data_IF_974412262637
#
_entry.id   IF_974412262637
#
_cell.length_a   1.000
_cell.length_b   1.000
_cell.length_c   1.000
_cell.angle_alpha   90.00
_cell.angle_beta   90.00
_cell.angle_gamma   90.00
#
_symmetry.space_group_name_H-M   'P 1'
#
loop_
_entity.id
_entity.type
_entity.pdbx_description
1 polymer ?
#
# COMPACT_ATOMS: atom_id res chain seq x y z
N UNK A 1 3.97 -1.97 -11.93
CA UNK A 1 4.43 -1.49 -10.51
C UNK A 1 3.23 -0.78 -10.27
N UNK A 2 2.20 -0.73 -8.94
CA UNK A 2 2.02 0.24 -8.86
C UNK A 2 2.22 1.23 -7.40
N UNK A 3 1.73 2.54 -7.28
CA UNK A 3 1.82 3.36 -6.05
C UNK A 3 0.47 3.00 -5.32
N UNK A 4 0.45 2.76 -4.04
CA UNK A 4 -0.52 2.81 -2.84
C UNK A 4 -0.58 3.91 -2.33
N UNK A 5 -1.61 4.79 -1.64
CA UNK A 5 -1.35 5.82 -1.49
C UNK A 5 -2.57 6.34 -0.24
N UNK A 6 -2.10 6.45 0.79
CA UNK A 6 -3.58 6.69 2.12
C UNK A 6 -3.18 8.09 2.65
N UNK A 7 -4.52 8.50 1.95
CA UNK A 7 -4.91 9.81 2.77
C UNK A 7 -5.67 9.75 4.09
N UNK A 8 -4.87 10.50 5.06
CA UNK A 8 -5.99 10.83 6.76
C UNK A 8 -6.48 12.32 6.73
N UNK A 9 -8.14 12.31 5.91
CA UNK A 9 -8.61 13.22 6.13
C UNK A 9 -9.44 13.60 7.11
N UNK A 10 -8.69 13.32 8.16
CA UNK A 10 -9.33 13.80 9.24
C UNK A 10 -8.82 15.06 9.53
N UNK A 11 -9.82 15.83 10.44
CA UNK A 11 -9.74 17.55 11.01
C UNK A 11 -8.39 17.40 11.93
N UNK A 12 -8.47 16.79 13.39
CA UNK A 12 -7.63 16.60 14.34
C UNK A 12 -6.77 15.52 14.98
N UNK A 13 -7.63 14.54 14.35
CA UNK A 13 -7.12 13.11 14.29
C UNK A 13 -5.40 12.68 13.41
N UNK A 14 -4.67 12.20 14.32
CA UNK A 14 -3.69 11.87 13.76
C UNK A 14 -3.19 10.31 13.90
N UNK A 15 -2.33 9.68 13.12
CA UNK A 15 -2.36 8.29 13.05
C UNK A 15 -0.13 8.71 13.89
N UNK A 16 -0.22 8.45 15.13
CA UNK A 16 0.82 8.14 16.05
C UNK A 16 1.25 6.90 15.89
N UNK A 17 2.58 6.89 16.32
CA UNK A 17 3.53 5.88 16.86
C UNK A 17 3.03 4.46 17.68
N UNK A 18 2.80 3.44 17.18
CA UNK A 18 3.82 2.78 16.57
C UNK A 18 3.47 2.40 15.11
N UNK A 19 2.06 3.92 14.64
CA UNK A 19 1.73 3.58 13.26
C UNK A 19 0.42 3.04 12.81
N UNK A 20 0.47 3.25 11.18
CA UNK A 20 -0.18 2.14 10.64
C UNK A 20 0.21 0.61 10.51
N UNK A 21 -1.12 -0.05 10.32
CA UNK A 21 -0.96 -1.43 9.49
C UNK A 21 -1.77 -2.12 8.62
N UNK A 22 -1.58 -2.11 7.69
CA UNK A 22 -2.60 -2.40 6.39
C UNK A 22 -3.02 -3.62 5.91
N UNK A 23 -3.59 -4.55 6.16
CA UNK A 23 -3.99 -5.67 5.65
C UNK A 23 -5.20 -5.54 5.05
N UNK A 24 -4.96 -7.08 4.04
CA UNK A 24 -6.00 -7.07 2.74
C UNK A 24 -5.84 -8.52 2.57
N UNK A 25 -7.13 -9.16 1.64
CA UNK A 25 -6.53 -11.04 1.35
C UNK A 25 -7.14 -10.47 0.01
N UNK A 26 -6.02 -11.10 -0.37
CA UNK A 26 -6.31 -11.57 -2.23
C UNK A 26 -7.30 -12.37 -2.63
N UNK A 27 -7.72 -11.91 -3.43
CA UNK A 27 -9.13 -12.77 -4.57
C UNK A 27 -8.68 -14.14 -4.49
N UNK A 28 -7.44 -14.31 -5.46
CA UNK A 28 -6.78 -15.20 -5.79
C UNK A 28 -5.32 -16.06 -5.50
N UNK A 29 -4.55 -16.38 -5.97
CA UNK A 29 -3.08 -16.36 -5.75
C UNK A 29 -2.17 -15.13 -6.30
N UNK A 30 -2.85 -14.02 -5.95
CA UNK A 30 -1.77 -13.05 -5.96
C UNK A 30 -1.00 -12.65 -4.81
N UNK A 31 0.64 -12.14 -5.32
CA UNK A 31 1.91 -12.25 -4.83
C UNK A 31 2.45 -11.38 -4.59
N UNK A 32 3.27 -10.57 -3.65
CA UNK A 32 3.85 -9.77 -3.55
C UNK A 32 5.16 -10.01 -4.37
N UNK A 33 6.08 -9.17 -5.25
CA UNK A 33 7.39 -9.33 -5.79
C UNK A 33 8.34 -8.50 -5.38
N UNK A 34 7.67 -7.59 -5.07
CA UNK A 34 8.06 -5.83 -4.58
C UNK A 34 7.79 -5.31 -4.14
N UNK A 35 8.25 -4.78 -2.64
CA UNK A 35 7.52 -3.46 -1.75
C UNK A 35 9.08 -2.68 -1.61
N UNK A 36 8.19 -1.21 -2.20
CA UNK A 36 9.39 0.05 -1.70
C UNK A 36 8.95 1.03 -0.77
N UNK A 37 9.51 1.17 0.15
CA UNK A 37 8.64 2.48 1.14
C UNK A 37 7.73 1.63 2.11
N UNK A 38 8.27 0.40 1.88
CA UNK A 38 6.90 0.22 3.51
C UNK A 38 7.51 -1.62 3.47
N UNK A 39 7.26 -2.86 4.10
CA UNK A 39 7.54 -4.14 4.26
C UNK A 39 6.45 -5.00 4.98
N UNK A 40 6.64 -6.18 4.18
CA UNK A 40 5.79 -6.76 4.65
C UNK A 40 5.96 -7.84 6.28
N UNK A 41 5.29 -7.90 6.85
CA UNK A 41 5.10 -8.56 8.37
C UNK A 41 5.96 -9.50 7.86
N UNK A 42 5.48 -10.60 7.37
CA UNK A 42 5.73 -12.25 7.31
C UNK A 42 5.66 -12.01 5.62
N UNK A 43 6.44 -13.44 5.54
CA UNK A 43 6.68 -13.58 3.69
C UNK A 43 5.55 -14.55 3.58
N UNK A 44 5.33 -15.88 4.25
CA UNK A 44 4.36 -16.53 3.85
C UNK A 44 5.17 -17.87 3.26
N UNK A 45 4.40 -19.61 3.34
CA UNK A 45 5.07 -20.12 2.56
C UNK A 45 5.05 -20.39 1.02
N UNK A 46 6.07 -20.16 0.53
CA UNK A 46 6.25 -19.60 -1.08
C UNK A 46 6.37 -20.46 -1.64
N UNK A 47 6.87 -22.09 -1.37
CA UNK A 47 7.22 -22.96 -1.71
C UNK A 47 7.31 -23.49 -2.91
N UNK A 48 5.87 -22.72 -3.44
CA UNK A 48 5.06 -23.22 -4.87
C UNK A 48 5.80 -22.70 -6.50
N UNK A 49 7.29 -21.21 -5.89
CA UNK A 49 7.83 -21.34 -6.56
C UNK A 49 8.93 -21.33 -6.84
N UNK A 50 9.12 -22.13 -7.72
CA UNK A 50 10.63 -22.78 -7.89
C UNK A 50 11.79 -21.88 -8.68
N UNK A 51 12.27 -21.03 -8.01
CA UNK A 51 13.04 -19.79 -8.74
C UNK A 51 13.06 -18.54 -8.04
N UNK A 52 13.18 -17.49 -9.01
CA UNK A 52 12.73 -16.28 -7.78
C UNK A 52 11.72 -16.28 -6.84
N UNK A 53 11.75 -15.82 -5.59
CA UNK A 53 10.51 -16.48 -4.70
C UNK A 53 10.05 -14.61 -4.46
N UNK A 54 9.00 -14.90 -4.33
CA UNK A 54 8.40 -13.71 -4.43
C UNK A 54 8.54 -12.86 -2.79
N UNK A 55 8.82 -11.50 -2.88
CA UNK A 55 8.90 -10.85 -1.30
C UNK A 55 7.78 -11.55 -0.63
N UNK A 56 6.33 -11.73 -0.99
CA UNK A 56 5.37 -12.04 0.23
C UNK A 56 4.76 -13.08 -0.94
N UNK A 57 3.97 -14.17 -0.29
CA UNK A 57 3.25 -14.93 -0.56
C UNK A 57 2.04 -15.49 0.31
N UNK A 58 2.03 -15.13 1.31
CA UNK A 58 0.46 -14.89 2.18
C UNK A 58 -0.58 -14.76 1.18
N UNK A 59 -1.33 -15.45 1.24
CA UNK A 59 -3.11 -14.90 0.96
C UNK A 59 -3.20 -13.66 1.71
N UNK A 60 -3.14 -13.39 3.16
CA UNK A 60 -3.34 -11.53 3.51
C UNK A 60 -2.75 -11.45 4.21
N UNK A 61 -1.44 -10.66 3.25
CA UNK A 61 -0.25 -9.58 3.43
C UNK A 61 -0.94 -8.65 4.72
N UNK A 62 0.07 -8.80 5.62
CA UNK A 62 0.21 -7.46 6.17
C UNK A 62 1.52 -6.41 5.93
N UNK A 63 1.30 -5.30 5.82
CA UNK A 63 1.98 -4.17 6.00
C UNK A 63 1.98 -3.25 6.80
N UNK A 64 3.39 -2.47 7.29
CA UNK A 64 4.10 -1.92 7.43
C UNK A 64 4.67 -1.18 7.08
N UNK A 65 4.45 0.64 7.12
CA UNK A 65 5.79 1.43 6.77
C UNK A 65 6.85 1.34 6.96
N UNK A 66 7.89 1.58 6.57
CA UNK A 66 9.25 1.50 7.15
C UNK A 66 9.88 2.87 7.94
N UNK A 67 10.82 2.64 8.78
CA UNK A 67 11.01 3.92 9.78
C UNK A 67 12.04 4.83 8.57
N UNK A 68 12.19 6.06 9.07
CA UNK A 68 13.20 6.80 8.19
C UNK A 68 14.56 6.90 8.10
N UNK A 69 15.17 5.49 9.11
CA UNK A 69 16.28 5.47 8.56
C UNK A 69 17.06 4.02 8.06
N UNK A 70 15.61 4.12 6.66
CA UNK A 70 16.17 3.30 5.50
C UNK A 70 16.73 4.08 4.45
N UNK A 71 17.80 3.21 3.77
CA UNK A 71 18.23 3.68 2.72
C UNK A 71 17.83 4.09 1.46
N UNK A 72 17.90 5.27 0.77
CA UNK A 72 17.47 6.30 0.30
C UNK A 72 16.69 5.66 -1.18
N UNK A 73 17.81 4.92 -1.22
CA UNK A 73 17.34 3.43 -2.71
C UNK A 73 16.39 2.70 -2.81
N UNK A 74 15.84 2.67 -1.11
CA UNK A 74 14.03 2.04 -0.35
C UNK A 74 13.13 3.26 -0.15
N UNK A 75 13.20 4.04 -0.20
CA UNK A 75 12.44 5.02 -0.48
C UNK A 75 11.55 5.42 -1.22
N UNK A 76 10.73 5.93 -1.09
CA UNK A 76 9.44 6.40 -2.44
C UNK A 76 8.58 8.47 -1.20
N UNK A 77 8.50 8.70 -2.33
CA UNK A 77 7.75 9.64 -1.57
C UNK A 77 6.60 9.47 -0.52
N UNK A 78 6.65 10.39 0.71
CA UNK A 78 5.63 10.06 1.48
C UNK A 78 5.36 8.84 2.27
N UNK A 79 6.67 8.08 2.25
CA UNK A 79 6.72 6.90 2.89
C UNK A 79 7.34 6.81 3.83
N UNK A 80 7.90 6.16 5.15
CA UNK A 80 9.14 5.50 5.56
C UNK A 80 8.68 6.45 6.99
N UNK A 81 7.77 6.85 7.94
CA UNK A 81 7.36 7.56 8.75
C UNK A 81 7.42 7.15 9.75
N UNK A 82 7.38 5.48 9.94
CA UNK A 82 6.86 4.29 10.85
C UNK A 82 5.72 4.69 10.89
N UNK A 83 4.79 4.71 9.73
CA UNK A 83 3.09 4.68 9.32
C UNK A 83 2.68 5.96 10.51
N UNK A 84 3.13 7.02 10.83
CA UNK A 84 2.89 8.52 10.99
C UNK A 84 2.10 8.92 10.26
N UNK A 85 0.97 9.33 9.99
CA UNK A 85 0.18 10.23 9.28
C UNK A 85 -0.86 11.46 10.11
N UNK A 86 -0.27 12.38 9.35
CA UNK A 86 -0.69 13.73 10.13
C UNK A 86 -2.31 13.87 9.96
N UNK A 87 -3.39 14.85 10.42
CA UNK A 87 -4.35 14.81 10.47
C UNK A 87 -4.58 16.03 9.07
N UNK A 88 -5.66 16.37 7.82
CA UNK A 88 -5.18 16.73 6.57
C UNK A 88 -6.32 18.31 7.63
N UNK A 89 -6.45 18.43 8.42
CA UNK A 89 -6.74 19.84 8.61
C UNK A 89 -6.07 20.77 9.55
N UNK A 90 -4.84 20.03 9.90
CA UNK A 90 -3.74 20.39 10.69
C UNK A 90 -2.91 20.62 9.88
N UNK A 91 -2.30 19.91 8.97
CA UNK A 91 -0.84 20.26 7.80
C UNK A 91 -1.27 18.63 6.57
N UNK A 92 -1.96 19.51 5.82
CA UNK A 92 -2.41 18.58 4.71
C UNK A 92 -1.00 17.98 3.55
N UNK A 93 0.01 18.66 3.85
CA UNK A 93 1.64 18.34 3.04
C UNK A 93 2.10 17.21 3.49
N UNK A 94 1.60 16.55 4.87
CA UNK A 94 2.59 15.11 5.66
C UNK A 94 1.16 14.62 5.90
N UNK A 95 -0.49 14.86 5.63
CA UNK A 95 -1.45 14.14 5.73
C UNK A 95 -1.23 12.89 4.77
N UNK A 96 -0.51 12.59 4.36
CA UNK A 96 -0.39 11.61 3.07
C UNK A 96 0.49 10.33 3.63
N UNK A 97 0.75 9.01 3.20
CA UNK A 97 1.73 8.17 3.23
C UNK A 97 1.62 7.04 2.29
N UNK A 98 2.55 6.72 1.78
CA UNK A 98 2.73 5.93 0.06
C UNK A 98 3.72 4.93 0.21
N UNK A 99 3.11 3.56 -0.49
CA UNK A 99 4.19 2.68 -0.92
C UNK A 99 4.34 2.50 -2.36
N UNK A 100 4.98 1.45 -2.91
CA UNK A 100 5.08 1.18 -4.16
C UNK A 100 5.30 -0.19 -4.26
N UNK A 101 4.17 -1.40 -4.71
CA UNK A 101 3.95 -2.54 -5.24
C UNK A 101 3.95 -3.41 -5.91
N UNK A 102 5.03 -4.22 -6.16
CA UNK A 102 4.56 -4.96 -7.58
C UNK A 102 3.96 -6.52 -7.21
N UNK A 103 2.68 -6.27 -8.13
CA UNK A 103 1.67 -7.81 -7.40
C UNK A 103 1.56 -8.14 -8.18
N UNK A 104 2.08 -10.28 -8.56
CA UNK A 104 2.08 -11.14 -9.39
C UNK A 104 0.97 -11.75 -9.76
N UNK A 105 0.72 -12.90 -10.29
CA UNK A 105 -0.57 -13.75 -10.62
C UNK A 105 -1.49 -12.54 -10.49
N UNK A 106 -1.74 -10.89 -10.46
CA UNK A 106 -3.34 -10.66 -10.80
C UNK A 106 -3.36 -10.61 -12.33
N UNK A 107 -4.79 -10.09 -12.52
CA UNK A 107 -5.69 -10.02 -13.67
C UNK A 107 -4.93 -8.41 -14.42
N UNK A 108 -4.77 -8.28 -15.74
CA UNK A 108 -4.10 -7.30 -15.97
C UNK A 108 -5.24 -6.12 -16.76
N UNK A 109 -6.73 -6.71 -16.35
CA UNK A 109 -7.86 -5.86 -17.19
C UNK A 109 -8.45 -5.53 -16.35
N UNK A 110 -9.38 -4.50 -16.61
CA UNK A 110 -10.92 -4.44 -15.07
C UNK A 110 -11.50 -5.35 -15.67
N UNK A 111 -11.46 -6.65 -16.47
CA UNK A 111 -12.35 -7.19 -16.48
C UNK A 111 -11.91 -8.67 -16.19
N UNK A 112 -10.56 -8.88 -15.79
CA UNK A 112 -9.97 -9.78 -15.03
C UNK A 112 -9.56 -9.89 -13.68
N UNK A 113 -8.71 -8.63 -13.41
CA UNK A 113 -8.44 -8.10 -11.92
C UNK A 113 -9.66 -8.61 -10.99
N UNK A 114 -9.12 -9.21 -10.04
CA UNK A 114 -10.12 -9.11 -9.02
C UNK A 114 -9.65 -8.29 -7.65
N UNK A 115 -10.71 -7.57 -7.60
CA UNK A 115 -10.39 -6.68 -5.77
C UNK A 115 -10.08 -7.39 -4.85
N UNK A 116 -8.89 -7.13 -4.16
CA UNK A 116 -8.89 -7.93 -2.63
C UNK A 116 -10.17 -7.42 -1.90
N UNK A 117 -10.05 -8.22 -0.79
CA UNK A 117 -10.90 -8.23 0.03
C UNK A 117 -10.61 -8.20 2.06
N UNK A 118 -11.83 -7.70 1.92
CA UNK A 118 -11.35 -7.39 4.16
C UNK A 118 -10.24 -7.22 4.14
N UNK A 119 -10.51 -5.46 3.88
CA UNK A 119 -9.03 -4.67 4.06
C UNK A 119 -9.42 -4.05 5.79
N UNK A 120 -8.33 -4.32 6.37
CA UNK A 120 -8.21 -3.99 7.69
C UNK A 120 -7.10 -2.84 7.91
N UNK A 121 -7.37 -1.71 8.19
CA UNK A 121 -6.55 -0.34 8.92
C UNK A 121 -6.63 -0.65 10.60
N UNK A 122 -5.67 -1.17 11.12
CA UNK A 122 -5.13 -0.99 12.39
C UNK A 122 -4.02 0.52 12.57
N UNK A 123 -4.51 1.42 13.61
CA UNK A 123 -3.41 2.34 13.68
C UNK A 123 -4.17 2.55 15.09
N UNK A 124 -3.14 3.33 16.30
CA UNK A 124 -3.81 3.64 17.85
C UNK A 124 -4.65 4.37 17.48
N UNK A 125 -4.93 4.04 19.14
CA UNK A 125 -6.76 4.59 18.89
C UNK A 125 -8.01 4.15 18.87
N UNK A 126 -9.02 4.53 18.50
CA UNK A 126 -10.69 3.87 18.37
C UNK A 126 -10.29 3.03 16.77
N UNK A 127 -10.68 1.93 16.59
CA UNK A 127 -10.50 0.94 15.38
C UNK A 127 -10.94 1.58 13.98
N UNK A 128 -10.19 1.50 13.15
CA UNK A 128 -11.28 1.38 11.86
C UNK A 128 -11.99 0.61 11.30
N UNK A 129 -12.99 1.04 10.43
CA UNK A 129 -14.13 0.18 9.64
C UNK A 129 -13.88 0.66 8.41
N UNK A 130 -13.20 -0.76 7.97
CA UNK A 130 -12.99 -0.72 6.37
C UNK A 130 -14.17 -0.99 5.69
N UNK A 131 -14.82 -0.24 3.94
CA UNK A 131 -16.11 -0.76 3.21
C UNK A 131 -15.57 -1.67 2.62
N UNK A 132 -16.01 -2.21 1.37
CA UNK A 132 -15.61 -2.96 0.37
C UNK A 132 -14.82 -2.25 -0.58
N UNK A 133 -13.93 -2.89 -1.40
CA UNK A 133 -12.90 -2.40 -2.24
C UNK A 133 -14.18 -2.03 -3.29
N UNK A 134 -13.75 -0.97 -4.51
CA UNK A 134 -14.57 -0.30 -5.75
C UNK A 134 -13.47 -0.19 -6.72
N UNK A 135 -13.35 -0.77 -7.45
CA UNK A 135 -12.91 -0.32 -8.88
C UNK A 135 -13.26 1.10 -9.32
N UNK A 136 -12.19 1.94 -9.24
CA UNK A 136 -12.29 3.03 -9.72
C UNK A 136 -12.10 3.55 -11.01
N UNK A 137 -12.22 4.73 -11.72
CA UNK A 137 -11.34 5.29 -12.75
C UNK A 137 -9.86 5.41 -12.73
N UNK A 138 -9.11 4.94 -13.47
CA UNK A 138 -7.75 5.23 -13.43
C UNK A 138 -7.26 6.73 -13.07
N UNK A 139 -6.48 7.01 -12.36
CA UNK A 139 -6.08 8.56 -11.94
C UNK A 139 -4.82 8.33 -13.21
N UNK A 140 -5.71 9.76 -14.16
CA UNK A 140 -4.71 10.46 -15.08
C UNK A 140 -3.83 11.40 -14.75
N UNK A 141 -2.54 11.35 -14.94
CA UNK A 141 -1.54 12.64 -14.65
C UNK A 141 -0.53 12.80 -15.83
N UNK A 142 0.45 13.97 -15.97
CA UNK A 142 0.63 14.36 -17.08
C UNK A 142 2.71 13.96 -16.35
N UNK A 143 2.87 13.31 -17.08
CA UNK A 143 4.70 13.26 -17.06
C UNK A 143 5.39 14.71 -17.20
N UNK A 144 6.49 14.82 -16.76
CA UNK A 144 7.60 15.90 -17.10
C UNK A 144 7.99 16.21 -18.39
N UNK A 145 7.50 14.92 -19.04
CA UNK A 145 7.53 14.65 -20.61
C UNK A 145 6.27 15.36 -21.12
N UNK A 146 4.90 15.83 -20.34
CA UNK A 146 3.71 16.35 -21.14
C UNK A 146 2.63 15.20 -21.51
N UNK A 147 3.47 13.93 -21.84
CA UNK A 147 2.41 12.52 -21.75
C UNK A 147 1.42 12.67 -20.83
N UNK A 148 0.33 12.46 -21.15
CA UNK A 148 -0.91 12.00 -19.94
C UNK A 148 -1.02 10.47 -20.17
N UNK A 149 -0.40 10.10 -18.85
CA UNK A 149 -0.86 8.42 -18.41
C UNK A 149 -1.34 7.96 -17.94
N UNK A 150 -1.86 7.01 -17.82
CA UNK A 150 -3.40 6.15 -16.57
C UNK A 150 -2.54 5.45 -15.71
N UNK A 151 -2.71 5.49 -14.86
CA UNK A 151 -2.17 4.58 -13.21
C UNK A 151 -3.47 3.43 -13.28
N UNK A 152 -3.27 2.65 -14.04
CA UNK A 152 -3.82 1.30 -13.49
C UNK A 152 -4.19 0.49 -12.59
#
# INVERSE_FOLDING_TARGET
>A
MAVVTMYNFQQYRHIQPPGWTLKWTWAKDEVIWNITGSQTTEQGNCWKFNGDIPHCCKKDPTIIDLLPEIPHNQQIENCCKGGVVNSWGRDPAIAVSSFQISVGSAGTSNKTVRVPKNFTLKAPGPGYTCGPAKLVKPTKFITPTGEELQRL
#
